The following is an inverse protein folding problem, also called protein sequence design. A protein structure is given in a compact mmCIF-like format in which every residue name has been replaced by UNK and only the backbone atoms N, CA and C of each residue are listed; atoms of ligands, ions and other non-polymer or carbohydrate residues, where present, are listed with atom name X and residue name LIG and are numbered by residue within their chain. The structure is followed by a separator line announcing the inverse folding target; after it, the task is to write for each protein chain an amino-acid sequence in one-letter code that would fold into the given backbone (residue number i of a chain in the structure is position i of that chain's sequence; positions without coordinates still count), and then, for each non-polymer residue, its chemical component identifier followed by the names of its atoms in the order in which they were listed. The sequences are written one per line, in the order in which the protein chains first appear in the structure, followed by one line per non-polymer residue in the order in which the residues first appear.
data_IF_542809722316
#
_entry.id   IF_542809722316
#
_cell.length_a   1.000
_cell.length_b   1.000
_cell.length_c   1.000
_cell.angle_alpha   90.00
_cell.angle_beta   90.00
_cell.angle_gamma   90.00
#
_symmetry.space_group_name_H-M   'P 1'
#
loop_
_entity.id
_entity.type
_entity.pdbx_description
1 polymer ?
#
# COMPACT_ATOMS: atom_id res chain seq x y z
N UNK A 1 3.83 3.79 -62.67
CA UNK A 1 3.40 3.76 -61.33
C UNK A 1 4.17 2.78 -60.46
N UNK A 2 4.84 2.66 -59.42
CA UNK A 2 5.54 2.41 -58.04
C UNK A 2 4.57 2.15 -57.36
N UNK A 3 3.98 0.84 -57.14
CA UNK A 3 2.78 0.62 -56.25
C UNK A 3 3.73 -0.21 -54.86
N UNK A 4 4.97 0.90 -53.94
CA UNK A 4 5.10 -0.17 -53.02
C UNK A 4 4.31 0.63 -51.99
N UNK A 5 3.32 -0.26 -51.67
CA UNK A 5 2.69 -0.33 -49.99
C UNK A 5 3.03 -1.28 -49.22
N UNK A 6 3.80 -1.44 -48.52
CA UNK A 6 4.47 -2.64 -47.75
C UNK A 6 4.16 -2.09 -45.96
N UNK A 7 2.84 -3.11 -45.95
CA UNK A 7 2.79 -3.29 -44.58
C UNK A 7 3.68 -2.74 -43.63
N UNK A 8 3.39 -1.68 -42.97
CA UNK A 8 3.97 -2.15 -41.32
C UNK A 8 2.90 -2.85 -40.39
N UNK A 9 3.24 -4.08 -40.26
CA UNK A 9 3.26 -4.46 -39.31
C UNK A 9 3.32 -4.20 -37.84
N UNK A 10 3.01 -3.50 -37.47
CA UNK A 10 2.35 -2.89 -35.99
C UNK A 10 2.36 -4.21 -34.75
N UNK A 11 2.90 -5.26 -34.81
CA UNK A 11 3.17 -6.19 -33.81
C UNK A 11 3.24 -5.39 -32.44
N UNK A 12 2.06 -5.38 -32.08
CA UNK A 12 1.79 -5.07 -30.79
C UNK A 12 1.84 -6.14 -29.91
N UNK A 13 2.71 -5.89 -29.04
CA UNK A 13 3.53 -6.96 -27.88
C UNK A 13 2.23 -6.81 -26.86
N UNK A 14 1.15 -7.65 -26.58
CA UNK A 14 0.45 -7.39 -26.06
C UNK A 14 1.00 -8.17 -24.55
N UNK A 15 2.10 -7.58 -23.69
CA UNK A 15 2.83 -7.61 -22.40
C UNK A 15 1.35 -8.41 -21.44
N UNK A 16 1.02 -9.65 -21.60
CA UNK A 16 0.65 -10.25 -20.56
C UNK A 16 0.73 -9.80 -19.01
N UNK A 17 0.12 -9.10 -18.47
CA UNK A 17 0.67 -8.70 -17.51
C UNK A 17 -0.35 -9.85 -16.18
N UNK A 18 0.74 -10.52 -16.02
CA UNK A 18 0.42 -12.05 -14.93
C UNK A 18 -0.21 -11.03 -13.57
N UNK A 19 -1.79 -10.78 -13.26
CA UNK A 19 -2.38 -10.19 -12.18
C UNK A 19 -1.45 -10.94 -11.01
N UNK A 20 -0.95 -10.68 -9.67
CA UNK A 20 -0.82 -11.20 -9.05
C UNK A 20 -2.24 -11.96 -8.47
N UNK A 21 -2.04 -12.97 -7.84
CA UNK A 21 -2.78 -14.13 -7.65
C UNK A 21 -2.95 -14.38 -6.58
N UNK A 22 -3.60 -13.87 -5.48
CA UNK A 22 -3.63 -14.24 -3.56
C UNK A 22 -4.66 -15.58 -3.57
N UNK A 23 -3.69 -16.20 -2.90
CA UNK A 23 -4.48 -17.39 -2.33
C UNK A 23 -5.85 -16.88 -1.64
N UNK A 24 -6.87 -17.20 -1.72
CA UNK A 24 -7.80 -16.15 -0.96
C UNK A 24 -8.18 -17.16 0.36
N UNK A 25 -8.06 -18.27 0.49
CA UNK A 25 -7.76 -18.84 1.65
C UNK A 25 -6.31 -18.71 2.95
N UNK A 26 -5.20 -18.48 2.01
CA UNK A 26 -4.08 -17.52 2.64
C UNK A 26 -4.51 -16.71 3.45
N UNK A 27 -3.65 -16.39 4.91
CA UNK A 27 -3.83 -15.86 5.72
C UNK A 27 -3.08 -14.80 5.77
N UNK A 28 -3.25 -13.14 5.27
CA UNK A 28 -2.72 -12.00 5.29
C UNK A 28 -1.70 -11.58 6.41
N UNK A 29 -0.83 -11.31 5.78
CA UNK A 29 0.44 -11.12 7.24
C UNK A 29 1.10 -9.74 7.01
N UNK A 30 0.62 -8.83 7.69
CA UNK A 30 1.19 -7.29 7.88
C UNK A 30 3.09 -7.67 8.06
N UNK A 31 3.55 -7.39 6.93
CA UNK A 31 5.08 -6.87 7.66
C UNK A 31 5.75 -6.09 8.12
N UNK A 32 6.47 -5.38 9.21
CA UNK A 32 6.97 -4.12 9.23
C UNK A 32 8.21 -3.62 7.90
N UNK A 33 7.60 -1.96 7.83
CA UNK A 33 8.42 -1.63 6.49
C UNK A 33 9.78 -1.74 6.11
N UNK A 34 10.34 -2.45 7.24
CA UNK A 34 12.41 -2.41 7.25
C UNK A 34 12.22 -3.45 6.78
N UNK A 35 10.81 -4.55 6.61
CA UNK A 35 11.28 -5.90 5.75
C UNK A 35 10.82 -6.39 4.36
N UNK A 36 9.84 -5.25 4.20
CA UNK A 36 9.26 -4.86 3.28
C UNK A 36 10.58 -4.69 1.79
N UNK A 37 10.67 -5.91 0.60
CA UNK A 37 11.20 -5.64 -0.69
C UNK A 37 11.15 -4.22 -1.24
N UNK A 38 11.77 -3.60 -1.72
CA UNK A 38 11.54 -2.06 -3.01
C UNK A 38 10.84 -3.33 -3.42
N UNK A 39 10.46 -3.80 -4.11
CA UNK A 39 9.29 -3.89 -5.05
C UNK A 39 7.49 -4.10 -4.25
N UNK A 40 7.63 -4.41 -2.65
CA UNK A 40 6.49 -4.30 -1.98
C UNK A 40 6.39 -2.93 -1.50
N UNK A 41 7.33 -1.76 -1.68
CA UNK A 41 7.38 -1.07 -0.98
C UNK A 41 6.74 0.21 -2.03
N UNK A 42 7.51 -0.15 -3.45
CA UNK A 42 6.99 0.35 -4.99
C UNK A 42 5.27 0.36 -4.94
N UNK A 43 4.93 -1.07 -4.63
CA UNK A 43 3.33 -1.32 -5.11
C UNK A 43 2.60 -1.03 -4.15
N UNK A 44 2.88 -0.80 -2.79
CA UNK A 44 2.06 -0.37 -1.75
C UNK A 44 2.11 1.19 -2.20
N UNK A 45 3.30 2.22 -2.34
CA UNK A 45 3.27 3.10 -2.39
C UNK A 45 2.20 3.66 -3.74
N UNK A 46 2.40 2.99 -4.89
CA UNK A 46 1.64 3.15 -5.88
C UNK A 46 0.04 3.01 -5.79
N UNK A 47 -0.44 2.01 -4.78
CA UNK A 47 -1.51 1.61 -4.36
C UNK A 47 -2.74 2.71 -3.45
N UNK A 48 -1.47 3.20 -2.63
CA UNK A 48 -1.91 4.74 -2.08
C UNK A 48 -1.79 5.77 -2.77
N UNK A 49 -1.15 6.08 -3.82
CA UNK A 49 -1.54 7.33 -4.68
C UNK A 49 -2.87 6.94 -5.41
N UNK A 50 -2.91 5.62 -5.82
CA UNK A 50 -3.91 5.41 -6.87
C UNK A 50 -5.13 6.24 -5.77
N UNK A 51 -5.40 5.51 -4.58
CA UNK A 51 -6.36 5.67 -2.96
C UNK A 51 -6.39 7.32 -2.98
N UNK A 52 -5.44 7.86 -3.15
CA UNK A 52 -5.33 8.96 -3.43
C UNK A 52 -5.73 9.60 -4.54
N UNK A 53 -5.44 9.81 -5.81
CA UNK A 53 -6.01 9.81 -7.19
C UNK A 53 -7.50 9.93 -7.35
N UNK A 54 -8.03 8.75 -6.18
CA UNK A 54 -9.89 8.46 -6.78
C UNK A 54 -10.52 9.05 -5.34
N UNK A 55 -9.41 9.93 -4.31
CA UNK A 55 -10.42 10.97 -3.18
C UNK A 55 -10.34 9.86 -2.40
N UNK A 56 -10.30 8.36 -2.36
CA UNK A 56 -10.63 7.56 -1.17
C UNK A 56 -9.88 7.72 0.20
N UNK A 57 -8.20 7.73 -0.23
CA UNK A 57 -7.59 8.55 0.55
C UNK A 57 -8.02 9.74 2.00
N UNK A 58 -8.48 10.65 1.15
CA UNK A 58 -9.42 11.47 1.63
C UNK A 58 -10.57 11.37 2.31
N UNK A 59 -11.78 10.67 1.93
CA UNK A 59 -12.40 10.04 2.28
C UNK A 59 -12.06 9.05 3.92
N UNK A 60 -11.00 8.54 3.91
CA UNK A 60 -10.58 7.65 4.88
C UNK A 60 -10.28 8.71 6.03
N UNK A 61 -9.66 9.63 5.73
CA UNK A 61 -9.32 11.10 6.71
C UNK A 61 -11.01 11.57 7.29
N UNK A 62 -11.68 11.77 6.68
CA UNK A 62 -13.23 12.44 6.80
C UNK A 62 -13.79 11.49 7.64
N UNK A 63 -14.27 10.21 7.30
CA UNK A 63 -14.68 9.03 8.11
C UNK A 63 -13.85 9.46 9.90
N UNK A 64 -12.62 9.55 9.96
CA UNK A 64 -12.21 9.31 11.23
C UNK A 64 -12.32 10.65 11.96
N UNK A 65 -12.36 11.78 11.03
CA UNK A 65 -12.69 12.87 11.62
C UNK A 65 -13.93 13.59 11.99
N UNK A 66 -15.05 13.02 11.34
CA UNK A 66 -16.43 12.69 11.55
C UNK A 66 -16.66 12.60 13.26
N UNK A 67 -17.39 13.99 13.79
CA UNK A 67 -17.64 14.34 14.55
C UNK A 67 -18.09 13.19 15.77
N UNK A 68 -18.73 12.14 15.13
CA UNK A 68 -19.72 10.91 16.02
C UNK A 68 -18.56 9.67 15.53
N UNK A 69 -17.68 9.70 14.49
CA UNK A 69 -16.77 8.60 14.52
C UNK A 69 -15.36 8.89 15.23
N UNK A 70 -15.10 10.37 15.08
CA UNK A 70 -14.18 10.55 16.23
C UNK A 70 -14.09 10.34 17.67
N UNK A 71 -15.18 10.86 18.20
CA UNK A 71 -16.09 9.92 19.33
C UNK A 71 -15.74 8.32 19.82
N UNK A 72 -16.16 7.78 18.75
CA UNK A 72 -15.72 6.41 18.63
C UNK A 72 -14.66 6.22 18.14
N UNK A 73 -13.68 6.39 18.07
CA UNK A 73 -12.15 6.48 17.44
C UNK A 73 -11.06 6.43 18.89
N UNK A 74 -11.87 7.42 19.61
CA UNK A 74 -11.16 7.72 20.89
C UNK A 74 -11.43 7.17 21.72
N UNK A 75 -12.63 7.07 21.83
CA UNK A 75 -13.22 6.87 23.31
C UNK A 75 -13.32 5.47 23.88
N UNK A 76 -14.20 4.66 23.87
CA UNK A 76 -14.32 3.07 24.78
C UNK A 76 -13.58 2.25 23.74
N UNK A 77 -13.90 2.97 22.19
CA UNK A 77 -13.58 1.50 21.23
C UNK A 77 -12.29 1.83 20.86
N UNK A 78 -11.73 2.75 21.16
CA UNK A 78 -9.93 2.74 20.61
C UNK A 78 -9.53 1.70 19.55
N UNK A 79 -9.01 0.48 20.50
CA UNK A 79 -8.82 -0.40 20.07
C UNK A 79 -9.33 -0.97 18.86
N UNK A 80 -10.66 -1.19 18.69
CA UNK A 80 -11.54 -2.24 18.34
C UNK A 80 -11.89 -0.76 16.61
N UNK A 81 -12.15 -0.17 16.23
CA UNK A 81 -12.16 1.37 15.84
C UNK A 81 -11.62 1.34 14.74
N UNK A 82 -9.88 1.27 15.36
CA UNK A 82 -8.61 1.33 14.71
C UNK A 82 -8.15 0.15 13.88
N UNK A 83 -8.52 -1.08 14.48
CA UNK A 83 -8.56 -2.05 13.97
C UNK A 83 -9.34 -2.49 12.64
N UNK A 84 -10.76 -2.01 13.06
CA UNK A 84 -11.53 -1.94 11.60
C UNK A 84 -11.16 -1.12 10.47
N UNK A 85 -10.83 0.49 10.99
CA UNK A 85 -10.26 1.32 10.14
C UNK A 85 -9.08 1.26 9.33
N UNK A 86 -8.43 0.10 10.06
CA UNK A 86 -6.89 -0.22 9.31
C UNK A 86 -7.36 -1.19 7.90
N UNK A 87 -8.07 -2.33 8.58
CA UNK A 87 -9.11 -3.38 7.71
C UNK A 87 -9.34 -2.48 6.61
N UNK A 88 -10.45 -1.75 6.76
CA UNK A 88 -11.12 -1.09 5.59
C UNK A 88 -10.55 -0.39 4.75
N UNK A 89 -9.57 0.32 4.82
CA UNK A 89 -8.43 0.90 4.56
C UNK A 89 -7.72 -0.36 3.75
N UNK A 90 -7.19 -1.43 3.85
CA UNK A 90 -6.52 -2.88 3.08
C UNK A 90 -7.68 -2.90 2.54
N UNK A 91 -8.30 -3.20 2.51
CA UNK A 91 -9.67 -3.34 1.99
C UNK A 91 -9.99 -2.38 0.37
N UNK A 92 -10.02 -1.60 0.83
CA UNK A 92 -9.86 -0.16 -0.37
C UNK A 92 -9.12 -0.04 -1.30
N UNK A 93 -7.58 -0.17 -0.94
CA UNK A 93 -6.37 -0.37 -1.50
C UNK A 93 -6.53 -1.46 -2.43
N UNK A 94 -6.90 -2.69 -1.88
CA UNK A 94 -6.98 -4.02 -2.92
C UNK A 94 -7.80 -3.83 -3.61
N UNK A 95 -9.12 -3.38 -3.47
CA UNK A 95 -9.88 -3.18 -4.23
C UNK A 95 -9.92 -2.30 -5.82
N UNK A 96 -8.70 -1.39 -5.96
CA UNK A 96 -8.72 0.04 -6.92
C UNK A 96 -7.99 -0.77 -7.87
N UNK A 97 -7.16 -1.92 -8.30
CA UNK A 97 -6.43 -2.74 -9.18
C UNK A 97 -6.76 -4.11 -8.82
N UNK A 98 -6.63 -4.92 -10.55
CA UNK A 98 -6.46 -6.03 -9.86
C UNK A 98 -4.50 -6.39 -9.14
N UNK A 99 -3.77 -5.57 -9.45
CA UNK A 99 -1.74 -5.50 -9.21
C UNK A 99 -2.28 -5.29 -7.75
N UNK A 100 -3.22 -4.63 -7.68
CA UNK A 100 -3.34 -4.29 -5.51
C UNK A 100 -3.82 -5.24 -5.28
N UNK A 101 -4.40 -6.37 -5.89
CA UNK A 101 -5.61 -7.35 -5.29
C UNK A 101 -4.39 -8.36 -3.36
N UNK A 102 -3.43 -8.37 -3.37
CA UNK A 102 -2.50 -8.98 -2.68
C UNK A 102 -1.75 -8.18 -1.55
N UNK A 103 -2.01 -6.96 -1.70
CA UNK A 103 -1.64 -6.09 -0.73
C UNK A 103 -1.77 -6.26 0.54
N UNK A 104 -0.82 -5.69 1.51
CA UNK A 104 -1.11 -5.85 2.92
C UNK A 104 -0.69 -4.40 3.79
N UNK A 105 -1.20 -4.12 4.44
CA UNK A 105 -0.88 -2.66 5.00
C UNK A 105 0.71 -3.00 5.79
N UNK A 106 1.61 -2.58 5.73
CA UNK A 106 2.56 -2.39 6.26
C UNK A 106 2.26 -1.60 7.55
N UNK A 107 3.28 -1.92 8.67
CA UNK A 107 3.48 -1.16 10.33
C UNK A 107 4.82 -0.75 10.53
N UNK A 108 5.25 0.16 11.24
CA UNK A 108 6.31 0.62 11.65
C UNK A 108 6.66 -0.06 13.01
N UNK A 109 7.77 -0.71 12.97
CA UNK A 109 8.06 -1.35 14.59
C UNK A 109 9.01 -0.64 15.05
N UNK A 110 8.33 0.43 15.74
CA UNK A 110 9.01 1.26 17.05
C UNK A 110 9.81 0.53 17.89
N UNK A 111 9.73 -0.08 18.21
CA UNK A 111 10.12 -1.20 19.58
C UNK A 111 11.79 -1.43 18.62
N UNK A 112 11.92 -2.01 17.74
CA UNK A 112 12.58 -2.40 16.94
C UNK A 112 13.61 -1.18 16.55
N UNK A 113 13.33 -0.15 16.10
CA UNK A 113 13.79 1.32 15.43
C UNK A 113 14.08 2.29 16.59
N UNK A 114 13.33 2.03 17.77
CA UNK A 114 14.00 2.69 18.98
C UNK A 114 15.33 2.21 19.56
N UNK A 115 15.31 0.67 19.75
CA UNK A 115 16.42 -0.26 20.30
C UNK A 115 17.57 0.05 19.87
N UNK A 116 17.35 0.07 18.17
CA UNK A 116 18.48 -0.04 17.43
C UNK A 116 18.94 1.67 17.35
N UNK A 117 18.33 2.55 17.50
CA UNK A 117 18.55 3.84 17.51
C UNK A 117 19.10 4.40 18.38
N UNK A 118 18.98 3.77 19.78
CA UNK A 118 19.83 4.04 21.03
C UNK A 118 20.87 3.21 20.68
N UNK A 119 20.43 1.98 20.41
CA UNK A 119 22.12 1.10 20.24
C UNK A 119 23.45 1.63 19.33
N UNK A 120 23.10 2.12 18.44
CA UNK A 120 23.73 3.14 17.54
C UNK A 120 24.10 1.70 16.38
N UNK A 121 23.11 0.79 16.30
CA UNK A 121 23.34 -0.54 15.36
C UNK A 121 22.31 0.11 14.02
N UNK A 122 21.90 0.76 13.49
CA UNK A 122 21.38 1.10 12.29
C UNK A 122 21.94 0.58 11.14
N UNK A 123 21.71 0.15 10.44
CA UNK A 123 21.77 -0.52 8.94
C UNK A 123 22.34 1.31 8.08
N UNK A 124 23.02 1.39 7.32
CA UNK A 124 23.48 2.73 6.53
C UNK A 124 22.19 2.84 5.86
N UNK A 125 21.51 1.71 4.59
CA UNK A 125 20.65 1.84 4.40
C UNK A 125 19.13 2.63 4.58
N UNK A 126 19.50 2.73 5.97
CA UNK A 126 18.09 3.08 6.70
C UNK A 126 18.26 4.78 6.66
N UNK A 127 19.45 5.07 6.99
CA UNK A 127 20.03 6.54 7.44
C UNK A 127 18.46 7.35 6.39
N UNK A 128 18.51 6.44 5.06
CA UNK A 128 17.74 7.50 3.54
C UNK A 128 16.32 6.81 3.61
N UNK A 129 15.48 6.64 4.53
CA UNK A 129 14.45 6.36 4.56
C UNK A 129 13.69 6.77 5.72
N UNK A 130 14.09 7.94 5.78
CA UNK A 130 13.65 8.96 7.03
C UNK A 130 11.84 9.08 6.84
N UNK A 131 11.52 8.53 8.18
CA UNK A 131 10.23 9.02 8.48
C UNK A 131 9.48 9.97 7.72
N UNK A 132 8.29 9.76 7.12
CA UNK A 132 8.06 10.75 6.12
C UNK A 132 7.34 11.97 7.08
N UNK A 133 7.31 13.10 6.69
CA UNK A 133 7.20 14.59 7.53
C UNK A 133 5.76 13.84 8.14
#
# INVERSE_FOLDING_TARGET
MRLLWLFVCVTAVAVAQTVPTCDPTAVRVRKPWSLLSTAEKTLYVAAVGEGMKQGFHHRFAEIHTDPQSEQEAHGCMFIYWHRKFLLGYENMLRSLKPEYACITLPYWDYATLSSTFVSRTYPSSDLNQSIPP
#
